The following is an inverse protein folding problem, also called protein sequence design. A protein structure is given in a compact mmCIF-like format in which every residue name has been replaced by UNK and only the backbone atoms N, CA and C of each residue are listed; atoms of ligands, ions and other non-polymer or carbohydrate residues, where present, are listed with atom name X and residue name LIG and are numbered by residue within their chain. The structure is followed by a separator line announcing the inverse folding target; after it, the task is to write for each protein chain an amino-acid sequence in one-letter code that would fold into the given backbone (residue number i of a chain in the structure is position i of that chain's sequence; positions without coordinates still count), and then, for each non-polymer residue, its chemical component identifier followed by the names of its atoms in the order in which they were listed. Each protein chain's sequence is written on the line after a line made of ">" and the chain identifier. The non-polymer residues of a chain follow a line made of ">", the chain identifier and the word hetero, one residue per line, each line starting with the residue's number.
data_IF_395458280940
#
_entry.id   IF_395458280940
#
_cell.length_a   1.000
_cell.length_b   1.000
_cell.length_c   1.000
_cell.angle_alpha   90.00
_cell.angle_beta   90.00
_cell.angle_gamma   90.00
#
_symmetry.space_group_name_H-M   'P 1'
#
loop_
_entity.id
_entity.type
_entity.pdbx_description
1 polymer ?
#
# COMPACT_ATOMS: atom_id res chain seq x y z
N UNK A 1 -43.16 62.40 44.34
CA UNK A 1 -43.48 62.28 42.99
C UNK A 1 -42.20 62.11 42.08
N UNK A 2 -42.27 60.63 41.75
CA UNK A 2 -42.31 59.57 41.06
C UNK A 2 -42.02 59.62 39.98
N UNK A 3 -41.57 58.18 40.06
CA UNK A 3 -41.10 57.06 38.76
C UNK A 3 -39.86 57.89 37.63
N UNK A 4 -39.21 56.48 37.46
CA UNK A 4 -39.34 54.97 37.09
C UNK A 4 -38.22 54.74 37.24
N UNK A 5 -38.07 53.62 37.73
CA UNK A 5 -37.10 52.33 37.48
C UNK A 5 -37.07 52.09 36.08
N UNK A 6 -35.61 51.83 35.69
CA UNK A 6 -35.60 50.61 34.47
C UNK A 6 -34.74 50.14 34.75
N UNK A 7 -34.41 48.86 35.47
CA UNK A 7 -33.40 47.84 35.71
C UNK A 7 -32.61 47.55 34.23
N UNK A 8 -31.29 46.89 34.35
CA UNK A 8 -31.17 45.89 34.30
C UNK A 8 -29.55 45.75 33.92
N UNK A 9 -28.66 45.31 34.97
CA UNK A 9 -27.51 43.77 34.92
C UNK A 9 -28.23 42.50 35.07
N UNK A 10 -27.72 41.20 34.77
CA UNK A 10 -26.39 41.42 34.60
C UNK A 10 -26.15 40.24 33.53
N UNK A 11 -24.88 40.17 33.65
CA UNK A 11 -24.26 38.32 33.19
C UNK A 11 -23.60 38.42 31.98
N UNK A 12 -22.26 38.21 32.05
CA UNK A 12 -21.04 37.41 31.59
C UNK A 12 -21.73 36.52 30.47
N UNK A 13 -21.00 36.55 29.18
CA UNK A 13 -20.75 35.06 28.22
C UNK A 13 -19.96 35.20 27.87
N UNK A 14 -18.45 34.09 28.54
CA UNK A 14 -17.70 34.03 27.33
C UNK A 14 -18.24 33.04 26.60
N UNK A 15 -17.77 33.24 25.57
CA UNK A 15 -17.71 32.75 24.38
C UNK A 15 -16.61 32.05 23.59
N UNK A 16 -15.92 31.27 23.83
CA UNK A 16 -15.49 30.37 22.62
C UNK A 16 -15.44 30.01 21.22
N UNK A 17 -14.46 30.44 20.05
CA UNK A 17 -14.29 29.76 19.15
C UNK A 17 -15.12 29.70 17.76
N UNK A 18 -15.29 29.09 16.23
CA UNK A 18 -14.10 29.11 15.64
C UNK A 18 -13.37 30.10 15.06
N UNK A 19 -12.78 30.85 14.35
CA UNK A 19 -12.20 29.96 13.07
C UNK A 19 -11.05 30.67 12.30
N UNK A 20 -10.33 29.63 11.51
CA UNK A 20 -9.46 29.64 10.53
C UNK A 20 -8.11 30.83 10.80
N UNK A 21 -7.01 29.83 11.59
CA UNK A 21 -5.76 30.37 11.09
C UNK A 21 -5.67 28.26 10.05
N UNK A 22 -5.39 28.94 9.02
CA UNK A 22 -4.46 28.14 6.99
C UNK A 22 -3.62 27.12 7.69
N UNK A 23 -3.54 26.19 8.10
CA UNK A 23 -2.29 25.17 8.40
C UNK A 23 -1.31 25.56 6.75
N UNK A 24 -0.45 26.37 7.13
CA UNK A 24 0.60 25.97 6.20
C UNK A 24 1.15 24.55 5.93
N UNK A 25 1.21 24.17 4.50
CA UNK A 25 1.92 22.95 4.38
C UNK A 25 3.50 23.27 4.46
N UNK A 26 3.80 22.53 5.89
CA UNK A 26 5.17 22.74 6.36
C UNK A 26 5.79 20.99 5.45
N UNK A 27 6.03 21.18 4.06
CA UNK A 27 6.79 19.78 3.86
C UNK A 27 7.52 20.40 2.63
N UNK A 28 8.29 20.96 2.34
CA UNK A 28 8.90 21.36 1.27
C UNK A 28 10.15 22.29 1.39
N UNK A 29 10.70 21.62 2.51
CA UNK A 29 12.01 22.18 2.67
C UNK A 29 12.87 21.18 3.02
N UNK A 30 13.61 20.39 2.81
CA UNK A 30 15.07 20.16 3.23
C UNK A 30 15.60 20.04 1.88
N UNK A 31 16.99 20.34 1.79
CA UNK A 31 18.52 20.39 0.57
C UNK A 31 18.81 19.03 0.56
N UNK A 32 18.65 18.78 -0.59
CA UNK A 32 19.51 17.43 -0.96
C UNK A 32 21.17 17.41 -1.05
N UNK A 33 21.34 16.62 0.25
CA UNK A 33 22.47 16.12 0.44
C UNK A 33 23.57 15.08 -0.72
N UNK A 34 24.13 15.41 -1.50
CA UNK A 34 24.38 14.24 -2.14
C UNK A 34 26.06 13.80 -1.85
N UNK A 35 25.81 12.56 -0.99
CA UNK A 35 27.00 11.56 -1.27
C UNK A 35 27.50 10.55 -2.04
N UNK A 36 27.92 10.59 -2.99
CA UNK A 36 28.70 9.36 -4.13
C UNK A 36 29.47 8.55 -3.44
N UNK A 37 29.07 7.78 -3.04
CA UNK A 37 30.58 7.07 -2.35
C UNK A 37 30.34 5.57 -3.65
N UNK A 38 31.15 5.74 -4.69
CA UNK A 38 31.18 4.54 -5.84
C UNK A 38 31.53 3.33 -5.08
N UNK A 39 30.99 2.42 -5.12
CA UNK A 39 31.24 1.00 -4.17
C UNK A 39 31.78 -0.46 -5.56
N UNK A 40 32.78 -0.35 -5.34
CA UNK A 40 33.69 -1.69 -6.26
C UNK A 40 32.75 -2.49 -6.36
N UNK A 41 32.56 -2.86 -7.68
CA UNK A 41 32.01 -4.25 -8.37
C UNK A 41 32.75 -5.62 -7.98
N UNK A 42 32.13 -6.13 -6.72
CA UNK A 42 32.78 -7.75 -7.04
C UNK A 42 32.19 -8.54 -8.05
N UNK A 43 33.12 -9.55 -8.32
CA UNK A 43 32.62 -10.95 -9.44
C UNK A 43 31.14 -11.25 -9.54
N UNK A 44 30.69 -11.35 -10.24
CA UNK A 44 29.06 -11.50 -11.17
C UNK A 44 27.82 -12.42 -10.02
N UNK A 45 27.27 -12.29 -9.60
CA UNK A 45 26.50 -13.50 -8.97
C UNK A 45 25.98 -14.81 -9.85
N UNK A 46 26.54 -15.94 -9.99
CA UNK A 46 26.06 -16.78 -10.87
C UNK A 46 24.42 -16.24 -10.97
N UNK A 47 23.75 -16.57 -12.76
CA UNK A 47 22.87 -16.58 -12.85
C UNK A 47 22.05 -16.91 -11.38
N UNK A 48 21.21 -16.82 -10.87
CA UNK A 48 20.35 -18.02 -9.59
C UNK A 48 19.53 -18.86 -10.64
N UNK A 49 19.82 -20.00 -10.69
CA UNK A 49 19.07 -20.85 -11.25
C UNK A 49 17.11 -21.01 -10.83
N UNK A 50 16.41 -21.11 -11.66
CA UNK A 50 15.20 -20.76 -11.78
C UNK A 50 14.44 -21.82 -10.38
N UNK A 51 14.64 -21.62 -8.97
CA UNK A 51 14.00 -21.89 -8.48
C UNK A 51 12.14 -21.89 -8.32
N UNK A 52 11.61 -23.16 -8.98
CA UNK A 52 10.42 -22.75 -9.07
C UNK A 52 9.54 -22.36 -7.70
N UNK A 53 8.75 -20.63 -8.39
CA UNK A 53 8.26 -20.41 -6.85
C UNK A 53 6.94 -20.78 -6.76
N UNK A 54 6.46 -20.99 -5.17
CA UNK A 54 5.27 -21.58 -5.10
C UNK A 54 3.71 -20.61 -5.33
N UNK A 55 3.45 -21.21 -5.92
CA UNK A 55 1.76 -20.19 -6.00
C UNK A 55 0.84 -21.36 -5.81
N UNK A 56 -0.52 -20.79 -5.37
CA UNK A 56 -1.64 -21.67 -5.20
C UNK A 56 -2.65 -21.75 -6.03
N UNK A 57 -3.65 -22.48 -6.42
CA UNK A 57 -4.48 -22.06 -7.26
C UNK A 57 -5.73 -21.61 -6.84
N UNK A 58 -5.76 -20.39 -7.58
CA UNK A 58 -6.84 -19.87 -7.15
C UNK A 58 -8.15 -20.36 -9.07
N UNK A 59 -9.28 -20.29 -8.71
CA UNK A 59 -10.18 -20.09 -9.58
C UNK A 59 -10.51 -19.48 -10.65
N UNK A 60 -10.79 -19.91 -12.13
CA UNK A 60 -11.19 -19.11 -13.10
C UNK A 60 -12.44 -19.35 -13.35
N UNK A 61 -13.13 -18.33 -14.03
CA UNK A 61 -14.43 -18.34 -14.52
C UNK A 61 -14.42 -18.75 -15.86
N UNK A 62 -15.61 -19.28 -16.63
CA UNK A 62 -15.96 -20.07 -17.75
C UNK A 62 -15.45 -19.57 -18.85
N UNK A 63 -15.00 -18.36 -18.68
CA UNK A 63 -14.10 -16.91 -19.65
C UNK A 63 -12.86 -17.33 -19.32
N UNK A 64 -11.82 -18.15 -18.24
CA UNK A 64 -10.54 -18.32 -17.92
C UNK A 64 -9.87 -17.03 -17.34
N UNK A 65 -11.04 -16.16 -16.80
CA UNK A 65 -10.42 -15.03 -15.94
C UNK A 65 -10.60 -15.11 -14.42
N UNK A 66 -9.47 -15.02 -13.73
CA UNK A 66 -9.40 -15.12 -12.11
C UNK A 66 -10.83 -14.94 -11.46
N UNK A 67 -11.95 -15.88 -10.66
CA UNK A 67 -12.83 -15.34 -9.50
C UNK A 67 -12.15 -14.67 -8.72
N UNK A 68 -12.62 -13.27 -8.81
CA UNK A 68 -12.36 -12.14 -8.16
C UNK A 68 -13.71 -11.85 -7.07
N UNK A 69 -13.47 -11.34 -5.66
CA UNK A 69 -12.28 -10.50 -4.88
C UNK A 69 -11.68 -11.80 -4.54
N UNK A 70 -10.18 -12.53 -4.03
CA UNK A 70 -9.72 -13.93 -3.62
C UNK A 70 -8.87 -13.16 -2.30
N UNK A 71 -8.79 -14.50 -1.26
CA UNK A 71 -7.75 -14.16 -0.56
C UNK A 71 -6.34 -14.34 -0.88
N UNK A 72 -5.38 -13.63 -0.74
CA UNK A 72 -4.03 -14.68 -1.43
C UNK A 72 -3.23 -14.25 -0.01
N UNK A 73 -3.18 -14.91 1.14
CA UNK A 73 -2.05 -14.59 2.29
C UNK A 73 -2.92 -13.28 3.05
N UNK A 74 -2.76 -12.27 2.96
CA UNK A 74 -2.71 -11.42 3.54
C UNK A 74 -3.52 -10.25 2.81
N UNK A 75 -3.61 -10.04 1.67
CA UNK A 75 -4.51 -9.54 1.03
C UNK A 75 -5.40 -10.26 0.38
N UNK A 76 -6.89 -9.62 0.16
CA UNK A 76 -8.11 -9.61 -0.89
C UNK A 76 -7.60 -8.91 -2.01
N UNK A 77 -7.51 -9.78 -3.28
CA UNK A 77 -7.00 -9.44 -4.35
C UNK A 77 -8.66 -8.99 -4.81
N UNK A 78 -8.91 -7.50 -5.55
CA UNK A 78 -10.33 -7.22 -5.78
C UNK A 78 -9.90 -7.09 -7.19
N UNK A 79 -8.93 -6.43 -7.85
CA UNK A 79 -8.75 -6.39 -9.24
C UNK A 79 -7.77 -6.64 -9.80
N UNK A 80 -6.84 -7.17 -10.77
CA UNK A 80 -5.40 -7.40 -10.78
C UNK A 80 -5.80 -6.55 -12.18
N UNK A 81 -6.40 -5.49 -12.22
CA UNK A 81 -6.00 -4.69 -13.62
C UNK A 81 -5.60 -4.80 -15.27
N UNK A 82 -5.23 -4.01 -15.63
CA UNK A 82 -4.97 -3.97 -16.96
C UNK A 82 -3.55 -4.24 -17.17
N UNK A 83 -2.67 -4.58 -18.31
CA UNK A 83 -1.20 -4.95 -18.58
C UNK A 83 -0.70 -3.55 -19.12
N UNK A 84 0.19 -2.52 -19.09
CA UNK A 84 0.47 -1.38 -19.55
C UNK A 84 2.14 -1.54 -20.16
N UNK A 85 2.24 -2.35 -20.87
CA UNK A 85 3.85 -2.96 -21.63
C UNK A 85 4.20 -1.76 -22.84
N UNK A 86 3.77 -1.17 -22.99
CA UNK A 86 4.14 0.21 -23.87
C UNK A 86 4.94 1.17 -22.68
N UNK A 87 4.55 1.74 -21.80
CA UNK A 87 5.46 2.11 -21.19
C UNK A 87 6.63 1.88 -20.19
N UNK A 88 7.53 1.65 -20.08
CA UNK A 88 8.94 1.18 -19.29
C UNK A 88 8.60 1.04 -17.83
N UNK A 89 8.28 2.44 -17.22
CA UNK A 89 7.75 2.03 -15.64
C UNK A 89 6.86 1.22 -14.89
N UNK A 90 6.00 0.99 -15.94
CA UNK A 90 4.61 0.19 -15.58
C UNK A 90 5.60 -1.74 -15.24
N UNK A 91 6.39 -1.71 -15.63
CA UNK A 91 7.18 -3.36 -14.71
C UNK A 91 8.75 -3.00 -14.77
N UNK A 92 9.27 -3.87 -13.95
CA UNK A 92 10.34 -4.45 -13.87
C UNK A 92 10.72 -5.85 -14.01
N UNK A 93 12.28 -5.68 -13.92
CA UNK A 93 12.59 -7.51 -14.05
C UNK A 93 11.87 -8.21 -12.91
N UNK A 94 11.08 -7.78 -11.30
CA UNK A 94 10.54 -8.75 -11.03
C UNK A 94 8.58 -8.62 -10.58
N UNK A 95 8.34 -7.73 -11.50
CA UNK A 95 6.88 -6.99 -10.68
C UNK A 95 5.99 -6.48 -11.90
N UNK A 96 5.24 -6.73 -12.92
CA UNK A 96 4.13 -6.10 -13.44
C UNK A 96 3.26 -5.17 -12.42
N UNK A 97 3.06 -3.43 -13.20
CA UNK A 97 1.83 -3.14 -11.96
C UNK A 97 0.90 -2.65 -13.08
N UNK A 98 0.35 -3.46 -12.95
CA UNK A 98 -1.41 -3.10 -14.12
C UNK A 98 -2.12 -1.87 -13.49
N UNK A 99 -2.59 -0.98 -14.38
CA UNK A 99 -3.80 -0.11 -14.41
C UNK A 99 -4.95 -0.92 -13.69
N UNK A 100 -5.51 0.17 -12.46
CA UNK A 100 -6.79 -0.48 -12.02
C UNK A 100 -6.39 -2.01 -10.93
N UNK A 101 -5.43 -2.15 -10.75
CA UNK A 101 -4.89 -3.00 -9.86
C UNK A 101 -5.29 -2.61 -8.59
N UNK A 102 -5.86 -3.54 -7.70
CA UNK A 102 -6.64 -3.29 -6.05
C UNK A 102 -6.79 -4.62 -5.01
N UNK A 103 -6.51 -4.26 -4.14
CA UNK A 103 -5.87 -5.02 -2.78
C UNK A 103 -6.50 -4.40 -1.42
N UNK A 104 -7.53 -5.32 -0.76
CA UNK A 104 -7.03 -5.30 0.60
C UNK A 104 -6.51 -5.88 1.29
N UNK A 105 -5.79 -5.07 2.47
CA UNK A 105 -4.83 -5.23 3.21
C UNK A 105 -5.80 -4.59 4.90
N UNK A 106 -6.02 -5.51 6.00
CA UNK A 106 -5.98 -5.24 7.25
C UNK A 106 -4.13 -4.67 7.72
N UNK A 107 -4.39 -3.60 8.24
CA UNK A 107 -3.35 -3.26 9.01
C UNK A 107 -3.94 -1.96 10.28
N UNK A 108 -3.09 -1.28 11.04
CA UNK A 108 -2.83 -0.58 12.50
C UNK A 108 -3.76 0.38 11.64
N UNK A 109 -4.60 1.23 12.10
CA UNK A 109 -5.44 2.54 12.11
C UNK A 109 -4.19 3.32 12.01
N UNK A 110 -4.15 5.10 11.24
CA UNK A 110 -3.59 5.67 11.04
C UNK A 110 -3.98 7.16 11.90
N UNK A 111 -5.29 6.87 12.65
CA UNK A 111 -5.99 7.72 13.02
C UNK A 111 -6.18 7.33 14.80
N UNK A 112 -6.41 5.83 14.84
CA UNK A 112 -6.99 5.40 16.16
C UNK A 112 -5.66 4.04 16.20
N UNK A 113 -4.97 4.53 17.93
CA UNK A 113 -3.83 3.41 18.48
C UNK A 113 -4.63 1.95 18.85
N UNK A 114 -6.11 2.36 19.04
CA UNK A 114 -6.67 0.78 19.72
C UNK A 114 -6.92 -0.14 18.77
N UNK A 115 -6.93 0.34 17.43
CA UNK A 115 -7.95 -0.38 16.12
C UNK A 115 -7.00 -0.54 14.82
N UNK A 116 -7.22 -1.83 14.27
CA UNK A 116 -6.88 -2.07 13.10
C UNK A 116 -8.31 -1.38 11.90
N UNK A 117 -7.76 -1.30 10.49
CA UNK A 117 -8.10 -0.43 9.43
C UNK A 117 -8.22 -1.53 8.29
N UNK A 118 -8.80 -1.59 7.35
CA UNK A 118 -8.73 -2.30 6.11
C UNK A 118 -8.11 -0.88 5.30
N UNK A 119 -6.80 -1.15 4.67
CA UNK A 119 -6.27 -0.20 3.93
C UNK A 119 -6.58 -0.97 2.20
N UNK A 120 -6.90 -0.15 1.11
CA UNK A 120 -7.54 -0.17 0.25
C UNK A 120 -6.15 0.29 -1.09
N UNK A 121 -5.65 -0.95 -1.14
CA UNK A 121 -4.18 -0.13 -2.01
C UNK A 121 -4.50 -0.30 -3.77
N UNK A 122 -4.38 0.44 -4.24
CA UNK A 122 -4.53 0.94 -5.93
C UNK A 122 -3.46 1.44 -6.91
N UNK A 123 -3.42 0.75 -7.86
CA UNK A 123 -2.54 1.19 -9.18
C UNK A 123 -2.80 2.10 -10.16
N UNK A 124 -2.75 3.16 -10.22
CA UNK A 124 -3.55 3.67 -11.36
C UNK A 124 -2.94 4.45 -12.55
N UNK A 125 -3.12 5.13 -13.21
CA UNK A 125 -2.10 5.41 -14.41
C UNK A 125 -1.64 6.93 -13.93
N UNK A 126 -0.88 6.93 -14.08
CA UNK A 126 -0.05 8.33 -13.80
C UNK A 126 0.85 8.96 -14.91
N UNK A 127 0.61 8.77 -16.14
CA UNK A 127 0.75 9.04 -17.39
C UNK A 127 1.82 8.12 -17.50
N UNK A 128 3.55 8.99 -17.74
CA UNK A 128 4.43 8.89 -17.83
C UNK A 128 4.96 6.95 -16.56
N UNK A 129 4.44 7.02 -15.58
CA UNK A 129 4.54 6.33 -14.46
C UNK A 129 3.27 6.03 -13.47
N UNK A 130 3.41 4.78 -13.48
CA UNK A 130 2.06 4.09 -12.09
C UNK A 130 2.34 5.14 -10.94
N UNK A 131 1.08 5.26 -10.55
CA UNK A 131 0.49 6.41 -9.42
C UNK A 131 0.04 5.18 -8.22
N UNK A 132 1.03 5.05 -7.36
CA UNK A 132 0.31 3.86 -5.94
C UNK A 132 -0.55 4.92 -4.92
N UNK A 133 -1.87 4.38 -4.77
CA UNK A 133 -2.70 5.23 -3.88
C UNK A 133 -2.86 3.79 -3.08
N UNK A 134 -3.22 4.95 -1.83
CA UNK A 134 -3.26 3.45 -0.52
C UNK A 134 -4.62 4.70 0.15
N UNK A 135 -5.75 3.86 0.41
CA UNK A 135 -7.18 4.82 1.02
C UNK A 135 -6.65 3.46 2.52
N UNK A 136 -7.29 4.91 3.61
CA UNK A 136 -7.70 3.49 4.90
C UNK A 136 -9.50 4.17 4.87
N UNK A 137 -9.91 3.12 5.54
CA UNK A 137 -10.97 2.91 5.17
C UNK A 137 -12.04 3.61 6.31
N UNK A 138 -11.09 3.86 7.52
CA UNK A 138 -11.38 4.69 8.41
C UNK A 138 -11.15 5.86 8.36
N UNK A 139 -10.20 6.48 7.29
CA UNK A 139 -9.85 7.54 6.92
C UNK A 139 -10.24 8.53 5.16
N UNK A 140 -11.71 7.99 4.57
CA UNK A 140 -12.04 8.19 3.66
C UNK A 140 -11.72 9.58 3.11
N UNK A 141 -11.49 9.95 1.94
CA UNK A 141 -11.09 10.99 1.20
C UNK A 141 -9.40 11.56 1.30
N UNK A 142 -8.76 10.88 2.40
CA UNK A 142 -7.63 11.27 2.46
C UNK A 142 -6.47 10.34 1.57
N UNK A 143 -6.49 9.54 0.84
CA UNK A 143 -5.56 8.45 0.25
C UNK A 143 -3.72 9.42 0.71
N UNK A 144 -3.25 8.44 0.26
CA UNK A 144 -1.79 8.51 0.79
C UNK A 144 -1.15 8.37 -1.01
N UNK A 145 -0.71 8.99 -1.95
CA UNK A 145 -0.14 8.57 -3.08
C UNK A 145 1.23 8.74 -3.09
N UNK A 146 1.75 8.01 -3.89
CA UNK A 146 3.56 7.90 -4.73
C UNK A 146 3.63 7.62 -5.83
N UNK A 147 4.88 7.99 -5.92
CA UNK A 147 4.97 6.97 -7.46
C UNK A 147 6.03 5.68 -7.43
N UNK A 148 5.98 5.08 -5.94
CA UNK A 148 6.26 3.56 -5.70
C UNK A 148 5.31 3.17 -4.63
N UNK A 149 4.99 1.75 -4.11
CA UNK A 149 4.60 0.94 -4.00
C UNK A 149 5.07 1.19 -2.20
N UNK A 150 6.42 1.09 -1.98
CA UNK A 150 6.90 1.80 -0.74
C UNK A 150 6.67 3.33 -0.60
N UNK A 151 6.74 4.48 -1.39
CA UNK A 151 6.65 5.45 -0.91
C UNK A 151 4.93 5.87 -0.97
N UNK A 152 4.24 4.71 -1.08
CA UNK A 152 2.60 5.04 -0.59
C UNK A 152 2.20 4.47 0.78
N UNK A 153 3.27 3.40 1.15
CA UNK A 153 3.36 2.82 2.71
C UNK A 153 4.04 3.11 3.54
N UNK A 154 4.55 3.92 2.97
CA UNK A 154 6.11 4.38 4.19
C UNK A 154 5.40 5.42 5.24
N UNK A 155 4.63 6.38 4.30
CA UNK A 155 3.67 6.89 5.71
C UNK A 155 2.62 6.54 6.36
N UNK A 156 2.28 5.80 5.64
CA UNK A 156 0.98 4.60 6.65
C UNK A 156 1.76 3.86 8.01
N UNK A 157 2.94 3.60 7.73
CA UNK A 157 3.36 2.72 8.84
C UNK A 157 4.20 3.87 9.49
N UNK A 158 4.79 4.71 9.35
CA UNK A 158 5.40 5.62 10.38
C UNK A 158 3.89 6.10 11.12
N UNK A 159 3.00 6.67 10.25
CA UNK A 159 2.21 7.62 11.48
C UNK A 159 1.48 6.59 12.06
N UNK A 160 0.89 5.18 11.86
CA UNK A 160 0.69 4.17 12.77
C UNK A 160 1.27 4.01 14.13
N UNK A 161 2.88 3.80 13.69
CA UNK A 161 3.93 3.55 14.70
C UNK A 161 4.32 4.69 15.74
N UNK A 162 4.19 6.31 15.19
CA UNK A 162 4.11 7.18 15.64
C UNK A 162 2.90 7.39 16.69
N UNK A 163 1.55 7.43 16.54
CA UNK A 163 0.19 7.30 17.42
C UNK A 163 0.36 6.26 18.64
N UNK A 164 1.47 4.60 18.38
CA UNK A 164 1.53 4.07 19.34
C UNK A 164 2.74 4.03 20.26
N UNK A 165 3.69 5.15 19.83
CA UNK A 165 4.70 5.71 20.73
C UNK A 165 5.80 4.59 20.09
N UNK A 166 5.81 4.02 19.12
CA UNK A 166 6.59 2.48 18.65
C UNK A 166 7.76 3.62 18.06
N UNK A 167 9.53 3.41 18.76
CA UNK A 167 10.71 3.44 17.55
C UNK A 167 11.11 3.27 16.95
N UNK A 168 11.06 1.95 16.52
CA UNK A 168 11.25 1.02 15.43
C UNK A 168 10.06 0.67 14.30
N UNK A 169 11.02 1.52 13.28
CA UNK A 169 10.04 0.90 11.63
C UNK A 169 10.72 -0.32 11.46
N UNK A 170 9.50 -1.34 11.72
CA UNK A 170 10.34 -2.47 10.55
C UNK A 170 10.28 -1.77 9.24
N UNK A 171 11.73 -2.45 8.53
CA UNK A 171 12.26 -2.06 6.80
C UNK A 171 10.63 -2.70 6.65
N UNK A 172 9.86 -2.22 5.70
CA UNK A 172 8.49 -2.73 5.03
C UNK A 172 9.04 -2.46 3.13
N UNK A 173 8.87 -4.17 2.78
CA UNK A 173 8.79 -3.84 1.32
C UNK A 173 7.55 -3.74 0.97
N UNK A 174 7.06 -2.03 0.18
CA UNK A 174 6.08 -2.08 -0.44
C UNK A 174 5.24 -2.51 -1.24
N UNK A 175 6.51 -3.29 -2.36
CA UNK A 175 5.27 -4.21 -3.19
C UNK A 175 4.90 -5.63 -2.14
N UNK A 176 4.89 -5.71 -0.83
CA UNK A 176 4.84 -6.78 0.03
C UNK A 176 3.17 -6.05 0.60
N UNK A 177 3.53 -5.12 1.00
CA UNK A 177 1.93 -4.41 1.75
C UNK A 177 1.03 -4.53 0.31
N UNK A 178 1.03 -3.87 -0.51
CA UNK A 178 0.06 -3.80 -2.03
C UNK A 178 0.31 -5.76 -2.23
N UNK A 179 0.86 -6.69 -1.82
CA UNK A 179 0.97 -8.23 -2.13
C UNK A 179 1.34 -8.38 -3.59
N UNK A 180 1.96 -7.27 -4.42
CA UNK A 180 2.42 -7.72 -6.39
C UNK A 180 3.70 -8.65 -5.23
N UNK A 181 4.28 -8.94 -4.24
CA UNK A 181 5.28 -9.91 -3.99
C UNK A 181 5.08 -11.35 -3.51
N UNK A 182 3.22 -11.55 -3.31
CA UNK A 182 2.68 -12.45 -3.51
C UNK A 182 3.18 -13.62 -4.75
N UNK A 183 3.91 -14.99 -4.41
CA UNK A 183 3.58 -15.77 -5.83
C UNK A 183 2.59 -15.77 -6.67
N UNK A 184 1.16 -16.42 -5.83
CA UNK A 184 0.51 -16.16 -6.09
C UNK A 184 -0.03 -15.20 -7.17
N UNK A 185 0.34 -14.01 -6.61
CA UNK A 185 -0.89 -12.36 -6.92
C UNK A 185 0.09 -12.37 -8.64
N UNK A 186 2.02 -12.66 -8.37
CA UNK A 186 2.98 -12.73 -9.72
C UNK A 186 2.16 -13.62 -10.80
N UNK A 187 1.93 -14.71 -10.15
CA UNK A 187 1.35 -15.96 -11.22
C UNK A 187 0.08 -15.02 -11.86
N UNK A 188 -0.50 -14.64 -11.24
CA UNK A 188 -2.24 -13.78 -11.78
C UNK A 188 -1.46 -12.69 -12.75
N UNK A 189 -1.34 -12.00 -12.48
CA UNK A 189 -0.56 -10.46 -13.22
C UNK A 189 0.05 -11.03 -14.30
N UNK A 190 1.49 -12.30 -14.08
CA UNK A 190 1.44 -13.02 -15.51
C UNK A 190 1.07 -13.46 -16.42
N UNK A 191 -0.19 -13.62 -15.90
CA UNK A 191 -0.94 -14.91 -17.12
C UNK A 191 -2.49 -13.76 -17.53
N UNK A 192 -2.06 -11.92 -17.40
CA UNK A 192 -2.94 -11.20 -17.95
C UNK A 192 -2.57 -11.22 -19.49
N UNK A 193 -3.56 -10.93 -20.43
CA UNK A 193 -2.83 -10.21 -21.93
C UNK A 193 -2.19 -9.04 -21.54
N UNK A 194 -1.12 -9.54 -22.40
CA UNK A 194 -0.05 -8.28 -22.58
C UNK A 194 0.84 -8.62 -21.65
N UNK A 195 1.10 -9.35 -20.88
CA UNK A 195 2.28 -9.43 -20.01
C UNK A 195 3.59 -10.01 -20.70
N UNK A 196 3.20 -10.78 -21.23
CA UNK A 196 4.51 -11.13 -22.10
C UNK A 196 5.46 -10.32 -23.07
N UNK A 197 4.56 -8.85 -23.55
CA UNK A 197 5.28 -7.95 -23.76
C UNK A 197 5.83 -6.73 -22.73
N UNK A 198 5.82 -6.86 -21.42
CA UNK A 198 6.37 -6.52 -20.49
C UNK A 198 7.97 -6.86 -21.05
N UNK A 199 9.08 -5.77 -21.49
CA UNK A 199 10.30 -5.87 -21.85
C UNK A 199 11.09 -6.31 -20.73
N UNK A 200 10.72 -5.71 -19.70
CA UNK A 200 12.15 -5.39 -18.70
C UNK A 200 12.15 -6.73 -17.78
N UNK A 201 10.42 -7.24 -17.84
CA UNK A 201 9.81 -8.15 -16.87
C UNK A 201 10.53 -9.96 -17.04
N UNK A 202 10.53 -10.02 -15.98
CA UNK A 202 10.93 -12.09 -16.01
C UNK A 202 10.13 -12.49 -15.86
N UNK A 203 10.08 -13.30 -16.96
CA UNK A 203 8.71 -14.64 -17.13
C UNK A 203 9.54 -15.41 -15.97
N UNK A 204 8.67 -16.06 -15.15
CA UNK A 204 8.46 -16.95 -13.63
C UNK A 204 8.13 -18.17 -14.15
N UNK A 205 8.46 -19.01 -13.41
CA UNK A 205 7.84 -20.68 -13.72
C UNK A 205 7.53 -20.68 -12.12
N UNK A 206 6.16 -20.69 -12.11
CA UNK A 206 5.42 -21.24 -10.83
C UNK A 206 5.19 -22.67 -10.49
N UNK A 207 5.44 -22.89 -9.17
CA UNK A 207 4.66 -24.60 -9.53
C UNK A 207 3.46 -24.25 -8.48
N UNK A 208 2.40 -25.08 -9.01
CA UNK A 208 1.22 -24.71 -8.52
C UNK A 208 0.54 -25.87 -7.30
N UNK A 209 0.61 -25.54 -6.12
CA UNK A 209 0.04 -26.66 -5.17
C UNK A 209 -1.75 -26.76 -5.19
N UNK A 210 -1.91 -28.05 -4.95
CA UNK A 210 -3.12 -28.41 -5.77
C UNK A 210 -4.35 -27.72 -4.24
N UNK A 211 -5.21 -27.42 -4.31
CA UNK A 211 -6.65 -27.18 -3.29
C UNK A 211 -6.56 -27.77 -2.56
N UNK A 212 -6.64 -27.02 -1.26
CA UNK A 212 -6.53 -27.13 0.05
C UNK A 212 -5.06 -26.95 1.46
N UNK A 213 -4.15 -26.86 0.52
CA UNK A 213 -3.01 -26.48 1.60
C UNK A 213 -3.12 -24.92 1.49
N UNK A 214 -3.92 -24.57 2.26
CA UNK A 214 -4.13 -22.94 2.72
C UNK A 214 -2.70 -22.93 3.16
N UNK A 215 -1.79 -22.01 3.15
CA UNK A 215 -0.65 -21.70 3.88
C UNK A 215 -1.05 -21.20 5.25
N UNK A 216 -1.15 -21.85 6.05
CA UNK A 216 -1.31 -21.48 7.33
C UNK A 216 0.01 -20.64 7.57
N UNK A 217 0.25 -19.23 7.54
CA UNK A 217 1.54 -19.06 7.88
C UNK A 217 1.61 -19.22 9.10
N UNK A 218 2.56 -19.64 9.88
CA UNK A 218 3.03 -20.02 11.54
C UNK A 218 2.77 -18.96 12.14
N UNK A 219 1.79 -18.82 12.64
CA UNK A 219 1.54 -17.36 13.48
C UNK A 219 2.53 -17.90 14.60
N UNK A 220 3.97 -17.33 15.01
CA UNK A 220 4.48 -17.64 15.96
C UNK A 220 4.15 -16.51 17.18
N UNK A 221 2.86 -16.21 17.81
CA UNK A 221 2.73 -15.11 18.87
C UNK A 221 3.71 -15.36 19.68
N UNK A 222 4.98 -15.92 19.89
CA UNK A 222 5.71 -15.41 21.29
C UNK A 222 4.96 -14.34 22.00
N UNK A 223 4.02 -14.78 22.91
CA UNK A 223 3.58 -14.40 24.17
C UNK A 223 5.16 -13.85 24.80
N UNK A 224 5.29 -12.90 24.87
CA UNK A 224 6.46 -12.34 26.41
C UNK A 224 5.74 -11.41 27.20
N UNK A 225 5.65 -11.77 28.39
CA UNK A 225 5.18 -11.56 29.75
C UNK A 225 5.32 -9.97 29.99
#
# INVERSE_FOLDING_TARGET
>A
MDHQRRLKNPLIAYNERPTTQIARNIVNDIPAVSSSSAAKRGPGRPPASSRNVKAYHVDKDTNGNYVLPVEVGLHTILSLGTVVYDRAAYHNDRYIYPVGYSTHRPYLSMIDPTRDTIYTSTIEDGGDNPRFVVQAADQPGNPITASSATGAWTPVIRQANSIRNRKHSNAASGPDYFGLSQPTVRKMIQELPNAHKCKNYRMQEFEVHPIGTRGRGKTNRKAKY
#
